data_IF_189080897009
#
_entry.id   IF_189080897009
#
_cell.length_a   1.000
_cell.length_b   1.000
_cell.length_c   1.000
_cell.angle_alpha   90.00
_cell.angle_beta   90.00
_cell.angle_gamma   90.00
#
_symmetry.space_group_name_H-M   'P 1'
#
loop_
_entity.id
_entity.type
_entity.pdbx_description
1 polymer ?
#
# COMPACT_ATOMS: atom_id res chain seq x y z
N UNK A 1 -21.12 -56.41 1.90
CA UNK A 1 -19.80 -55.52 2.90
C UNK A 1 -18.83 -55.58 1.86
N UNK A 2 -18.59 -54.02 1.51
CA UNK A 2 -17.71 -54.09 0.51
C UNK A 2 -16.82 -52.91 1.15
N UNK A 3 -15.63 -53.08 1.58
CA UNK A 3 -14.75 -51.82 2.06
C UNK A 3 -14.03 -51.77 0.41
N UNK A 4 -14.19 -50.23 0.66
CA UNK A 4 -13.67 -49.66 -0.38
C UNK A 4 -12.48 -48.20 0.16
N UNK A 5 -11.36 -49.34 -0.05
CA UNK A 5 -10.02 -48.53 0.59
C UNK A 5 -9.69 -47.65 -0.15
N UNK A 6 -9.58 -46.26 0.16
CA UNK A 6 -9.08 -45.06 -0.27
C UNK A 6 -7.55 -44.90 -0.15
N UNK A 7 -7.45 -44.60 -1.72
CA UNK A 7 -6.26 -44.68 -2.03
C UNK A 7 -5.87 -44.12 -3.22
N UNK A 8 -5.89 -42.44 -3.51
CA UNK A 8 -5.87 -41.87 -4.38
C UNK A 8 -4.92 -40.84 -3.58
N UNK A 9 -3.89 -40.71 -3.77
CA UNK A 9 -2.93 -39.65 -3.52
C UNK A 9 -2.58 -38.49 -4.38
N UNK A 10 -3.95 -38.00 -4.42
CA UNK A 10 -3.87 -35.87 -5.40
C UNK A 10 -2.72 -35.75 -5.18
N UNK A 11 -1.28 -36.15 -5.99
CA UNK A 11 -0.32 -35.10 -5.79
C UNK A 11 -0.86 -33.88 -6.26
N UNK A 12 -0.46 -32.91 -5.50
CA UNK A 12 -0.70 -31.53 -5.77
C UNK A 12 0.18 -30.97 -6.66
N UNK A 13 -0.06 -31.30 -7.72
CA UNK A 13 0.66 -30.23 -8.10
C UNK A 13 1.31 -29.30 -8.19
N UNK A 14 2.51 -28.82 -7.42
CA UNK A 14 3.58 -28.13 -7.44
C UNK A 14 3.73 -27.38 -8.72
N UNK A 15 2.73 -25.78 -8.98
CA UNK A 15 3.13 -24.99 -10.16
C UNK A 15 4.70 -25.05 -10.45
N UNK A 16 5.23 -24.85 -11.69
CA UNK A 16 6.30 -24.67 -11.60
C UNK A 16 6.99 -23.10 -11.32
N UNK A 17 8.09 -23.39 -10.99
CA UNK A 17 8.87 -22.47 -9.78
C UNK A 17 8.78 -21.37 -10.21
N UNK A 18 7.56 -20.42 -9.76
CA UNK A 18 7.83 -18.80 -9.81
C UNK A 18 8.75 -18.13 -8.68
N UNK A 19 9.52 -18.35 -8.30
CA UNK A 19 10.17 -17.60 -7.46
C UNK A 19 10.04 -16.09 -7.78
N UNK A 20 8.69 -16.09 -6.64
CA UNK A 20 8.71 -14.47 -6.68
C UNK A 20 9.74 -13.17 -7.03
N UNK A 21 10.65 -13.41 -6.42
CA UNK A 21 11.73 -12.56 -7.07
C UNK A 21 12.52 -12.11 -7.73
N UNK A 22 12.14 -12.92 -9.09
CA UNK A 22 12.62 -13.00 -10.34
C UNK A 22 12.11 -11.83 -11.77
N UNK A 23 11.09 -10.92 -11.19
CA UNK A 23 11.01 -10.31 -12.33
C UNK A 23 10.11 -8.92 -11.58
N UNK A 24 10.63 -8.46 -10.34
CA UNK A 24 10.01 -6.97 -9.73
C UNK A 24 8.77 -7.13 -8.74
N UNK A 25 8.28 -8.03 -8.86
CA UNK A 25 6.67 -8.07 -7.99
C UNK A 25 7.64 -7.97 -6.25
N UNK A 26 7.24 -7.81 -5.54
CA UNK A 26 7.62 -7.75 -4.04
C UNK A 26 6.82 -8.98 -3.33
N UNK A 27 6.59 -9.75 -2.26
CA UNK A 27 5.78 -10.70 -2.09
C UNK A 27 4.85 -9.93 -0.97
N UNK A 28 3.69 -9.76 -0.92
CA UNK A 28 2.31 -9.19 -0.07
C UNK A 28 2.37 -10.00 0.85
N UNK A 29 2.70 -8.61 2.17
CA UNK A 29 2.75 -9.12 3.35
C UNK A 29 1.64 -8.64 4.35
N UNK A 30 0.44 -8.30 3.81
CA UNK A 30 -0.70 -7.48 4.17
C UNK A 30 -0.50 -6.21 4.60
N UNK A 31 0.18 -5.32 3.80
CA UNK A 31 -0.08 -3.56 4.16
C UNK A 31 -0.10 -3.53 2.51
N UNK A 32 -0.42 -1.91 2.46
CA UNK A 32 -0.62 -0.95 1.19
C UNK A 32 -1.18 -2.27 0.11
N UNK A 33 -2.49 -2.89 0.44
CA UNK A 33 -3.42 -3.62 -0.07
C UNK A 33 -3.57 -3.68 -1.47
N UNK A 34 -4.33 -1.93 -1.32
CA UNK A 34 -4.50 -1.13 -2.60
C UNK A 34 -3.45 -1.22 -3.55
N UNK A 35 -2.42 -0.56 -3.05
CA UNK A 35 -1.05 -0.19 -4.13
C UNK A 35 -0.55 -2.13 -4.37
N UNK A 36 -0.64 -2.82 -3.90
CA UNK A 36 0.22 -3.72 -3.68
C UNK A 36 -0.80 -4.99 -5.13
N UNK A 37 -2.18 -4.79 -4.94
CA UNK A 37 -3.44 -5.17 -5.78
C UNK A 37 -2.90 -4.45 -7.09
N UNK A 38 -3.00 -3.64 -7.44
CA UNK A 38 -2.28 -2.67 -8.74
C UNK A 38 -1.37 -3.37 -9.32
N UNK A 39 -0.12 -3.45 -8.66
CA UNK A 39 1.33 -4.09 -9.31
C UNK A 39 0.79 -5.17 -9.15
N UNK A 40 0.00 -6.16 -8.96
CA UNK A 40 0.12 -7.49 -9.05
C UNK A 40 -1.12 -7.79 -10.31
N UNK A 41 -2.08 -6.78 -10.33
CA UNK A 41 -2.55 -7.08 -12.03
C UNK A 41 -1.90 -6.39 -12.67
N UNK A 42 -1.54 -5.39 -13.00
CA UNK A 42 -0.14 -5.23 -14.12
C UNK A 42 0.40 -6.29 -14.47
N UNK A 43 1.00 -6.87 -13.37
CA UNK A 43 2.01 -8.15 -13.81
C UNK A 43 1.24 -9.17 -14.04
N UNK A 44 0.00 -9.88 -14.15
CA UNK A 44 -0.67 -10.76 -14.13
C UNK A 44 -1.11 -10.54 -15.94
N UNK A 45 -1.28 -9.26 -16.18
CA UNK A 45 -1.68 -9.13 -17.09
C UNK A 45 -0.63 -8.93 -18.53
N UNK A 46 0.81 -8.43 -17.96
CA UNK A 46 1.78 -8.78 -18.70
C UNK A 46 2.27 -9.99 -18.89
N UNK A 47 1.93 -11.08 -17.59
CA UNK A 47 1.97 -12.52 -18.11
C UNK A 47 0.99 -13.39 -18.73
N UNK A 48 0.19 -12.44 -19.03
CA UNK A 48 -1.38 -12.99 -20.11
C UNK A 48 -1.44 -14.39 -19.16
N UNK A 49 -2.11 -13.89 -17.93
CA UNK A 49 -3.01 -14.73 -17.06
C UNK A 49 -4.26 -14.08 -17.18
N UNK A 50 -5.32 -15.37 -17.62
CA UNK A 50 -6.59 -14.75 -17.03
C UNK A 50 -7.12 -14.49 -15.81
N UNK A 51 -8.08 -13.83 -15.81
CA UNK A 51 -8.78 -13.26 -14.57
C UNK A 51 -8.89 -14.23 -13.40
N UNK A 52 -9.18 -15.73 -13.58
CA UNK A 52 -9.46 -16.73 -12.82
C UNK A 52 -7.93 -17.22 -12.33
N UNK A 53 -7.00 -17.16 -12.99
CA UNK A 53 -5.66 -17.24 -12.99
C UNK A 53 -5.11 -16.20 -11.75
N UNK A 54 -6.07 -14.77 -11.66
CA UNK A 54 -5.73 -13.99 -10.67
C UNK A 54 -6.00 -14.26 -9.63
N UNK A 55 -6.97 -14.81 -9.28
CA UNK A 55 -7.66 -15.43 -7.79
C UNK A 55 -6.73 -16.19 -7.81
N UNK A 56 -6.56 -17.92 -8.24
CA UNK A 56 -5.75 -18.55 -8.27
C UNK A 56 -4.87 -18.72 -7.79
N UNK A 57 -3.36 -17.98 -8.54
CA UNK A 57 -2.24 -17.99 -8.19
C UNK A 57 -1.91 -16.84 -7.33
N UNK A 58 -3.14 -16.02 -6.83
CA UNK A 58 -2.66 -14.83 -5.80
C UNK A 58 -2.30 -15.05 -4.54
N UNK A 59 -2.25 -16.51 -4.12
CA UNK A 59 -1.68 -16.88 -2.87
C UNK A 59 -0.04 -17.15 -2.97
N UNK A 60 0.54 -17.36 -4.30
CA UNK A 60 2.10 -17.92 -4.35
C UNK A 60 2.81 -16.33 -4.05
N UNK A 61 1.93 -15.32 -4.13
CA UNK A 61 2.32 -13.94 -4.62
C UNK A 61 2.17 -13.53 -3.04
N UNK A 62 2.42 -14.26 -1.75
CA UNK A 62 1.60 -13.64 -0.40
C UNK A 62 2.87 -14.16 -0.05
N UNK A 63 3.61 -13.61 1.49
CA UNK A 63 4.42 -14.03 2.22
C UNK A 63 3.70 -15.54 3.22
N UNK A 64 4.79 -16.56 3.55
CA UNK A 64 4.18 -17.66 3.55
C UNK A 64 3.05 -17.75 4.87
N UNK A 65 3.12 -16.71 5.54
CA UNK A 65 2.47 -16.63 6.87
C UNK A 65 0.73 -16.29 6.23
N UNK A 66 0.93 -15.77 5.46
CA UNK A 66 -0.59 -15.05 4.59
C UNK A 66 -1.29 -16.25 3.75
N UNK A 67 -0.42 -17.17 2.82
CA UNK A 67 -0.50 -18.18 2.03
C UNK A 67 -2.14 -18.68 2.51
N UNK A 68 -2.55 -19.15 3.67
CA UNK A 68 -3.48 -20.08 4.07
C UNK A 68 -4.84 -19.22 4.16
N UNK A 69 -4.53 -17.82 4.78
CA UNK A 69 -5.44 -16.99 5.00
C UNK A 69 -6.05 -16.60 4.10
N UNK A 70 -5.27 -15.82 2.70
CA UNK A 70 -5.33 -15.17 1.79
C UNK A 70 -6.41 -16.72 0.53
N UNK A 71 -5.78 -17.68 1.06
CA UNK A 71 -6.69 -18.56 0.16
C UNK A 71 -8.10 -18.95 0.69
N UNK A 72 -8.32 -19.20 2.12
CA UNK A 72 -9.80 -19.27 2.86
C UNK A 72 -10.36 -18.26 2.07
N UNK A 73 -10.01 -17.34 1.57
CA UNK A 73 -11.01 -15.85 1.41
C UNK A 73 -11.64 -16.59 -0.05
N UNK A 74 -10.82 -17.28 -1.31
CA UNK A 74 -11.39 -17.53 -1.99
C UNK A 74 -12.66 -18.81 -2.06
N UNK A 75 -12.87 -19.23 -1.01
CA UNK A 75 -13.58 -20.47 -0.97
C UNK A 75 -15.12 -19.34 -0.28
N UNK A 76 -16.45 -19.87 -1.26
CA UNK A 76 -17.52 -19.45 -0.83
C UNK A 76 -18.20 -20.43 0.09
N UNK A 77 -18.92 -20.40 1.33
CA UNK A 77 -19.30 -21.25 2.32
C UNK A 77 -20.20 -21.88 1.50
N UNK A 78 -20.51 -22.30 0.43
CA UNK A 78 -21.25 -23.52 -0.59
C UNK A 78 -20.04 -24.18 -1.45
N UNK A 79 -18.64 -24.15 -0.69
CA UNK A 79 -17.22 -25.10 -1.56
C UNK A 79 -17.33 -24.37 -3.29
N UNK A 80 -17.88 -23.22 -3.78
CA UNK A 80 -17.98 -23.03 -5.34
C UNK A 80 -16.77 -21.89 -5.24
N UNK A 81 -15.37 -22.46 -6.41
CA UNK A 81 -14.27 -21.65 -5.71
C UNK A 81 -13.97 -20.69 -7.15
N UNK A 82 -15.15 -19.91 -7.92
CA UNK A 82 -15.12 -18.57 -8.50
C UNK A 82 -15.61 -17.65 -8.00
N UNK A 83 -14.59 -16.56 -7.82
CA UNK A 83 -14.98 -15.07 -7.57
C UNK A 83 -14.49 -14.21 -8.90
N UNK A 84 -15.28 -13.13 -8.80
CA UNK A 84 -14.65 -12.32 -10.03
C UNK A 84 -13.40 -11.98 -9.26
N UNK A 85 -12.28 -11.03 -10.20
CA UNK A 85 -10.98 -10.60 -9.46
C UNK A 85 -11.77 -9.47 -8.53
N UNK A 86 -12.60 -8.70 -8.78
CA UNK A 86 -12.70 -7.43 -8.30
C UNK A 86 -13.92 -8.11 -7.28
N UNK A 87 -14.50 -9.11 -6.93
CA UNK A 87 -15.20 -9.97 -5.74
C UNK A 87 -13.62 -10.01 -4.71
N UNK A 88 -12.53 -10.71 -5.36
CA UNK A 88 -12.14 -10.87 -4.23
C UNK A 88 -10.86 -9.47 -4.15
N UNK A 89 -10.56 -8.79 -4.83
CA UNK A 89 -9.96 -7.62 -4.35
C UNK A 89 -10.98 -6.80 -3.11
N UNK A 90 -12.16 -6.84 -3.14
CA UNK A 90 -12.90 -6.42 -2.41
C UNK A 90 -12.30 -7.17 -0.72
N UNK A 91 -12.86 -8.43 -0.90
CA UNK A 91 -12.43 -9.37 0.45
C UNK A 91 -11.14 -9.02 0.85
N UNK A 92 -9.93 -8.65 0.09
CA UNK A 92 -8.64 -8.59 0.67
C UNK A 92 -8.51 -7.47 1.31
N UNK A 93 -9.01 -6.26 0.33
CA UNK A 93 -9.07 -5.02 1.05
C UNK A 93 -10.31 -4.96 2.41
N UNK A 94 -11.02 -5.84 2.87
CA UNK A 94 -11.95 -6.14 4.03
C UNK A 94 -11.34 -6.48 5.14
N UNK A 95 -10.21 -7.62 4.72
CA UNK A 95 -9.11 -8.32 5.89
C UNK A 95 -7.90 -7.85 6.04
N UNK A 96 -7.57 -7.34 5.21
CA UNK A 96 -6.86 -6.36 5.57
C UNK A 96 -6.85 -5.22 5.56
N UNK A 97 -7.92 -4.33 5.63
CA UNK A 97 -8.46 -3.16 5.97
C UNK A 97 -7.26 -2.35 7.46
N UNK A 98 -7.09 -2.90 8.07
CA UNK A 98 -5.98 -2.88 9.33
C UNK A 98 -4.52 -1.99 8.55
N UNK A 99 -4.49 -2.66 7.10
CA UNK A 99 -2.95 -2.27 6.76
C UNK A 99 -2.89 -0.79 5.95
N UNK A 100 -4.27 -0.73 4.90
CA UNK A 100 -4.21 0.38 4.23
C UNK A 100 -5.22 1.34 5.12
N UNK A 101 -4.91 2.33 6.04
CA UNK A 101 -5.08 3.76 6.51
C UNK A 101 -4.97 4.84 5.91
N UNK A 102 -6.34 5.12 5.42
CA UNK A 102 -6.77 5.83 4.45
C UNK A 102 -6.40 7.17 5.20
N UNK A 103 -5.22 8.02 5.34
CA UNK A 103 -4.99 9.39 6.10
C UNK A 103 -5.97 10.31 5.40
N UNK A 104 -6.79 11.02 6.04
CA UNK A 104 -7.93 12.54 6.38
C UNK A 104 -6.68 13.33 6.30
N UNK A 105 -7.31 14.59 5.64
CA UNK A 105 -6.93 16.36 6.00
C UNK A 105 -6.78 16.12 7.91
N UNK A 106 -7.51 15.76 8.38
CA UNK A 106 -7.80 16.08 9.97
C UNK A 106 -6.55 15.11 10.46
N UNK A 107 -5.94 13.65 10.28
CA UNK A 107 -4.96 13.09 10.81
C UNK A 107 -3.42 13.99 10.09
N UNK A 108 -3.40 14.89 9.22
CA UNK A 108 -2.05 15.39 8.70
C UNK A 108 -2.10 16.57 10.11
N UNK A 109 -3.32 17.00 10.35
CA UNK A 109 -3.45 18.32 11.43
C UNK A 109 -2.99 18.36 13.09
N UNK A 110 -3.53 16.64 13.23
CA UNK A 110 -2.98 15.86 14.50
C UNK A 110 -1.46 15.86 14.29
N UNK A 111 -0.69 15.66 13.40
CA UNK A 111 0.51 15.08 13.62
C UNK A 111 1.20 16.39 13.16
N UNK A 112 1.14 17.68 12.73
CA UNK A 112 1.41 19.31 12.94
C UNK A 112 1.51 19.22 14.10
N UNK A 113 0.39 18.97 14.80
CA UNK A 113 0.26 19.39 16.60
C UNK A 113 1.23 18.54 17.58
N UNK A 114 1.95 17.57 17.13
CA UNK A 114 2.37 16.48 17.94
C UNK A 114 3.80 16.75 17.94
N UNK A 115 4.12 17.89 18.11
CA UNK A 115 5.39 18.78 18.17
C UNK A 115 6.62 17.40 17.93
N UNK A 116 6.95 17.00 16.98
CA UNK A 116 7.83 15.99 17.04
C UNK A 116 9.23 16.48 16.37
N UNK A 117 10.38 15.66 16.70
CA UNK A 117 11.75 16.15 16.04
C UNK A 117 11.66 16.40 14.67
N UNK A 118 12.23 16.97 14.16
CA UNK A 118 12.21 17.33 12.94
C UNK A 118 12.27 15.98 11.65
N UNK A 119 13.15 15.27 11.95
CA UNK A 119 13.36 14.43 11.01
C UNK A 119 12.18 13.28 11.41
N UNK A 120 11.75 13.00 12.51
CA UNK A 120 10.46 11.88 13.12
C UNK A 120 9.22 12.66 12.28
N UNK A 121 9.14 14.17 12.48
CA UNK A 121 8.09 14.86 11.73
C UNK A 121 8.06 14.73 10.06
N UNK A 122 8.92 15.06 9.56
CA UNK A 122 9.02 14.84 7.88
C UNK A 122 8.95 13.44 7.89
N UNK A 123 9.42 12.15 8.19
CA UNK A 123 9.12 10.96 7.88
C UNK A 123 7.74 10.47 8.36
N UNK A 124 7.16 10.56 9.18
CA UNK A 124 5.33 10.44 9.21
C UNK A 124 5.03 10.73 8.48
N UNK A 125 5.17 11.82 8.55
CA UNK A 125 4.40 12.62 7.41
C UNK A 125 4.18 12.34 5.84
N UNK A 126 5.84 12.11 5.45
CA UNK A 126 5.70 11.31 4.20
C UNK A 126 5.11 9.95 3.91
N UNK A 127 5.27 8.87 4.61
CA UNK A 127 4.59 8.20 4.83
C UNK A 127 3.30 8.10 4.85
N UNK A 128 2.58 9.30 5.92
CA UNK A 128 1.16 9.66 5.75
C UNK A 128 0.56 9.77 3.93
N UNK A 129 1.56 10.81 3.57
CA UNK A 129 0.91 11.63 2.54
C UNK A 129 0.99 10.71 1.55
N UNK A 130 2.11 9.36 1.12
CA UNK A 130 1.62 8.13 0.32
C UNK A 130 0.82 7.49 0.38
N UNK A 131 0.07 7.66 1.61
CA UNK A 131 -1.44 6.68 1.67
C UNK A 131 -2.58 7.44 1.61
N UNK A 132 -2.40 8.55 0.86
CA UNK A 132 -3.42 9.20 0.72
C UNK A 132 -3.94 8.68 -0.84
N UNK A 133 -5.54 8.32 -1.19
CA UNK A 133 -6.05 8.42 -1.96
C UNK A 133 -5.46 9.44 -3.29
N UNK A 134 -5.69 8.93 -4.64
CA UNK A 134 -5.15 10.03 -5.84
C UNK A 134 -6.22 10.73 -6.06
N UNK A 135 -7.45 10.67 -5.17
CA UNK A 135 -8.47 11.42 -5.43
C UNK A 135 -8.02 12.90 -4.07
N UNK A 136 -8.27 12.16 -3.04
CA UNK A 136 -7.35 13.25 -2.08
C UNK A 136 -7.19 14.08 -1.84
N UNK A 137 -5.48 13.25 -2.71
CA UNK A 137 -4.51 13.84 -3.07
C UNK A 137 -5.07 15.14 -3.96
N UNK A 138 -5.51 14.96 -5.16
CA UNK A 138 -5.76 16.13 -6.35
C UNK A 138 -6.84 17.22 -5.15
N UNK A 139 -7.27 16.56 -4.66
CA UNK A 139 -8.14 17.81 -4.05
C UNK A 139 -7.63 18.69 -2.97
N UNK A 140 -7.06 18.10 -2.39
CA UNK A 140 -6.32 18.38 -0.82
C UNK A 140 -4.70 18.81 -0.79
N UNK A 141 -4.26 18.97 -2.32
CA UNK A 141 -2.41 19.15 -2.29
C UNK A 141 -2.40 20.31 -1.60
N UNK A 142 -2.54 21.38 -1.76
CA UNK A 142 -2.48 22.87 -1.30
C UNK A 142 -2.61 22.82 0.62
N UNK A 143 -3.60 22.12 0.51
CA UNK A 143 -4.24 21.95 1.95
C UNK A 143 -3.21 20.78 2.95
N UNK A 144 -2.69 20.24 2.28
CA UNK A 144 -1.58 19.08 3.23
C UNK A 144 -0.28 19.91 2.91
N UNK A 145 0.18 20.48 1.87
CA UNK A 145 1.24 21.33 1.75
C UNK A 145 1.44 22.58 2.86
N UNK A 146 0.07 23.28 2.90
CA UNK A 146 -0.08 24.38 4.69
C UNK A 146 0.29 23.14 5.74
N UNK A 147 -0.50 22.25 5.49
CA UNK A 147 -0.51 21.67 6.93
C UNK A 147 0.88 21.37 7.65
N UNK A 148 1.71 20.56 6.16
CA UNK A 148 2.86 20.16 6.35
C UNK A 148 3.94 21.55 6.99
N UNK A 149 3.87 22.71 6.21
CA UNK A 149 4.55 23.75 7.02
C UNK A 149 4.32 24.33 8.10
N UNK A 150 2.99 24.28 8.77
CA UNK A 150 2.27 24.60 9.98
C UNK A 150 3.27 23.37 10.92
N UNK A 151 3.12 22.08 10.77
CA UNK A 151 4.04 21.09 11.76
C UNK A 151 5.38 21.63 12.20
N UNK A 152 6.25 22.10 11.16
CA UNK A 152 7.63 22.47 11.23
C UNK A 152 7.60 23.61 12.54
N UNK A 153 8.52 23.39 12.92
CA UNK A 153 9.55 24.31 14.21
C UNK A 153 9.64 25.70 13.58
N UNK A 154 8.93 26.91 14.13
CA UNK A 154 9.00 28.29 13.57
C UNK A 154 10.51 28.77 13.02
N UNK A 155 11.49 28.11 13.59
CA UNK A 155 12.98 28.65 12.73
C UNK A 155 13.41 27.77 11.92
N UNK A 156 12.40 26.91 11.41
CA UNK A 156 12.80 25.86 10.06
C UNK A 156 11.80 26.49 8.80
N UNK A 157 10.52 27.52 9.29
CA UNK A 157 9.51 27.41 8.90
C UNK A 157 10.12 28.99 8.14
N UNK A 158 10.59 29.54 8.80
CA UNK A 158 11.24 31.00 8.52
C UNK A 158 12.25 31.00 7.28
N UNK A 159 13.25 29.76 8.00
CA UNK A 159 14.22 29.50 7.05
C UNK A 159 13.35 29.09 5.41
N UNK A 160 12.26 28.26 5.03
CA UNK A 160 11.86 27.91 4.09
C UNK A 160 11.04 29.22 3.59
N UNK A 161 10.25 29.99 4.13
CA UNK A 161 9.71 31.08 3.50
C UNK A 161 10.82 32.42 3.70
N UNK A 162 12.01 32.67 4.07
CA UNK A 162 13.37 33.06 3.65
C UNK A 162 13.23 32.79 1.91
N UNK A 163 13.55 31.45 1.58
CA UNK A 163 14.21 30.87 0.28
C UNK A 163 13.17 31.47 -0.68
N UNK A 164 11.61 31.19 -0.70
CA UNK A 164 10.63 31.56 -1.51
C UNK A 164 8.74 32.03 -1.14
N UNK A 165 9.05 32.99 -0.35
CA UNK A 165 8.03 33.60 0.65
C UNK A 165 6.32 33.40 -0.31
N UNK A 166 6.49 33.23 -1.91
CA UNK A 166 5.43 33.61 -2.99
C UNK A 166 5.03 32.03 -3.58
N UNK A 167 6.02 31.27 -3.32
CA UNK A 167 5.56 30.11 -4.09
C UNK A 167 5.37 28.74 -3.03
N UNK A 168 6.05 28.34 -1.54
CA UNK A 168 5.70 27.56 -0.81
C UNK A 168 4.54 27.16 -0.87
N UNK A 169 2.71 27.85 -1.36
CA UNK A 169 1.57 26.82 -1.07
C UNK A 169 1.49 26.41 -2.57
N UNK A 170 1.82 27.01 -3.78
CA UNK A 170 1.86 26.20 -4.86
C UNK A 170 2.97 24.79 -4.72
N UNK A 171 4.31 24.97 -4.17
CA UNK A 171 4.97 23.57 -4.50
C UNK A 171 4.28 22.45 -4.31
N UNK A 172 4.80 21.44 -4.98
CA UNK A 172 4.33 19.88 -4.99
C UNK A 172 4.74 19.60 -3.37
N UNK A 173 4.18 18.60 -3.46
CA UNK A 173 4.96 17.55 -1.72
C UNK A 173 6.02 16.76 -2.16
N UNK A 174 6.19 16.62 -3.35
CA UNK A 174 7.37 16.36 -3.26
C UNK A 174 8.77 17.26 -3.48
N UNK A 175 8.54 18.78 -3.83
CA UNK A 175 9.52 19.74 -3.82
C UNK A 175 9.78 20.15 -2.09
N UNK A 176 8.57 20.06 -1.46
CA UNK A 176 8.44 20.12 0.07
C UNK A 176 9.67 19.38 0.31
N UNK A 177 8.75 17.72 0.43
CA UNK A 177 9.82 17.30 1.05
C UNK A 177 11.57 17.24 0.88
N UNK A 178 11.86 17.23 -0.51
CA UNK A 178 13.64 17.76 -0.95
C UNK A 178 13.78 18.63 -0.26
N UNK A 179 13.32 19.85 -0.39
CA UNK A 179 13.60 20.78 0.49
C UNK A 179 13.85 20.75 2.33
N UNK A 180 13.00 19.97 2.48
CA UNK A 180 12.99 19.49 4.05
C UNK A 180 14.20 18.76 4.29
N UNK A 181 14.22 17.64 3.46
CA UNK A 181 15.72 16.64 3.76
C UNK A 181 17.15 17.58 3.42
N UNK A 182 17.49 18.88 2.59
CA UNK A 182 18.33 19.29 2.76
C UNK A 182 17.95 20.51 3.77
N UNK A 183 18.05 21.20 4.38
CA UNK A 183 17.57 21.97 5.19
C UNK A 183 18.34 21.05 6.83
N UNK A 184 17.69 19.50 6.81
CA UNK A 184 18.16 18.70 7.43
C UNK A 184 19.72 18.59 7.42
N UNK A 185 20.27 18.09 6.18
CA UNK A 185 21.49 17.88 5.78
C UNK A 185 22.59 18.89 5.91
N UNK A 186 22.11 20.25 6.29
CA UNK A 186 23.00 21.34 6.41
C UNK A 186 23.46 21.79 7.99
N UNK A 187 22.57 20.95 8.71
CA UNK A 187 22.68 20.92 9.82
C UNK A 187 23.50 20.12 10.23
#
# INVERSE_FOLDING_TARGET
MVYFTLNESATVATPPNLAPNARGLSLFAGQEVSGFLTAYETYALDKGFSEEDFVKKFRFYCVESLREKVYGLVLKNDGRTVQSWDEYKKKLLKEFKRGDKEYRLSDFLHLADEKLPLVAYINKFAQMARQVSATDKFRFESQISLVFLQGLASEIREEFMENDAEELESLSMSTLFDKAQETVRMR
#
